data_IF_647978987565
#
_entry.id   IF_647978987565
#
_cell.length_a   1.000
_cell.length_b   1.000
_cell.length_c   1.000
_cell.angle_alpha   90.00
_cell.angle_beta   90.00
_cell.angle_gamma   90.00
#
_symmetry.space_group_name_H-M   'P 1'
#
loop_
_entity.id
_entity.type
_entity.pdbx_description
1 polymer ?
#
# COMPACT_ATOMS: atom_id res chain seq x y z
N UNK A 1 -13.78 -30.63 -5.50
CA UNK A 1 -12.89 -30.41 -4.41
C UNK A 1 -11.59 -29.84 -5.34
N UNK A 2 -11.14 -28.47 -5.33
CA UNK A 2 -10.52 -27.93 -6.31
C UNK A 2 -9.99 -26.94 -5.64
N UNK A 3 -9.07 -26.41 -4.68
CA UNK A 3 -8.88 -25.20 -3.77
C UNK A 3 -7.26 -25.53 -3.70
N UNK A 4 -6.65 -25.30 -4.18
CA UNK A 4 -5.18 -25.71 -4.14
C UNK A 4 -4.11 -24.68 -4.84
N UNK A 5 -4.65 -23.71 -5.90
CA UNK A 5 -4.18 -23.05 -6.87
C UNK A 5 -3.68 -21.71 -6.63
N UNK A 6 -4.58 -20.99 -5.95
CA UNK A 6 -4.14 -19.09 -5.51
C UNK A 6 -3.57 -19.06 -4.46
N UNK A 7 -3.66 -19.80 -3.52
CA UNK A 7 -2.21 -19.47 -2.33
C UNK A 7 -0.97 -19.77 -2.73
N UNK A 8 -0.78 -20.69 -4.05
CA UNK A 8 0.96 -20.99 -4.24
C UNK A 8 1.53 -19.91 -5.14
N UNK A 9 0.26 -19.03 -5.85
CA UNK A 9 0.26 -17.92 -7.06
C UNK A 9 0.51 -16.70 -6.18
N UNK A 10 -0.08 -16.60 -5.17
CA UNK A 10 0.34 -15.19 -4.06
C UNK A 10 1.24 -15.24 -3.15
N UNK A 11 1.78 -16.35 -2.87
CA UNK A 11 3.05 -16.68 -2.14
C UNK A 11 4.52 -16.12 -3.01
N UNK A 12 3.94 -16.56 -4.09
CA UNK A 12 5.57 -16.63 -5.42
C UNK A 12 5.52 -15.52 -5.80
N UNK A 13 4.47 -14.16 -5.68
CA UNK A 13 4.39 -12.63 -6.26
C UNK A 13 4.74 -11.86 -5.28
N UNK A 14 4.58 -12.46 -3.74
CA UNK A 14 5.26 -12.01 -2.56
C UNK A 14 6.65 -11.52 -2.32
N UNK A 15 6.91 -12.83 -2.37
CA UNK A 15 8.58 -13.45 -2.78
C UNK A 15 9.07 -13.01 -3.95
N UNK A 16 8.97 -12.65 -4.84
CA UNK A 16 9.68 -11.86 -6.41
C UNK A 16 9.82 -10.56 -5.46
N UNK A 17 8.16 -10.16 -4.83
CA UNK A 17 8.85 -8.49 -4.97
C UNK A 17 9.77 -8.50 -3.69
N UNK A 18 9.95 -9.26 -2.92
CA UNK A 18 10.57 -8.66 -1.81
C UNK A 18 11.98 -9.12 -2.21
N UNK A 19 12.33 -9.94 -2.66
CA UNK A 19 13.69 -10.26 -3.89
C UNK A 19 14.05 -9.19 -4.51
N UNK A 20 13.10 -8.43 -5.50
CA UNK A 20 13.53 -6.85 -6.01
C UNK A 20 14.13 -5.99 -4.89
N UNK A 21 12.90 -5.44 -3.79
CA UNK A 21 13.48 -4.93 -2.95
C UNK A 21 15.05 -5.14 -1.80
N UNK A 22 15.16 -6.53 -2.00
CA UNK A 22 16.01 -6.70 -1.27
C UNK A 22 17.28 -6.31 -1.85
N UNK A 23 17.13 -6.13 -3.19
CA UNK A 23 18.39 -5.95 -4.04
C UNK A 23 18.38 -4.19 -3.97
N UNK A 24 18.05 -3.27 -3.45
CA UNK A 24 18.04 -1.85 -3.10
C UNK A 24 18.76 -1.57 -1.56
N UNK A 25 19.91 -2.18 -1.52
CA UNK A 25 20.94 -2.95 -0.78
C UNK A 25 21.31 -1.48 0.79
N UNK A 26 20.57 -0.58 0.55
CA UNK A 26 20.79 0.88 1.03
C UNK A 26 19.68 1.30 1.93
N UNK A 27 18.63 0.94 1.66
CA UNK A 27 17.14 1.29 2.12
C UNK A 27 16.68 0.32 3.43
N UNK A 28 15.78 0.91 4.44
CA UNK A 28 15.29 0.60 5.65
C UNK A 28 14.32 -0.96 5.32
N UNK A 29 13.72 -0.36 3.62
CA UNK A 29 12.71 -0.92 3.25
C UNK A 29 13.86 -3.03 2.42
N UNK A 30 14.86 -2.80 1.90
CA UNK A 30 15.39 -3.83 1.82
C UNK A 30 16.06 -4.65 3.42
N UNK A 31 16.83 -3.71 4.28
CA UNK A 31 16.96 -4.53 5.92
C UNK A 31 15.81 -5.24 6.02
N UNK A 32 14.47 -4.82 5.96
CA UNK A 32 13.18 -4.86 6.35
C UNK A 32 12.83 -6.91 5.89
N UNK A 33 12.96 -6.17 4.58
CA UNK A 33 12.49 -7.88 3.47
C UNK A 33 13.56 -8.74 4.08
N UNK A 34 15.15 -8.30 4.15
CA UNK A 34 15.99 -9.28 4.05
C UNK A 34 16.21 -10.01 5.55
N UNK A 35 15.55 -9.04 6.64
CA UNK A 35 15.70 -9.84 8.16
C UNK A 35 14.49 -10.56 8.15
N UNK A 36 13.62 -10.36 7.27
CA UNK A 36 12.45 -11.55 7.32
C UNK A 36 12.96 -12.74 6.68
N UNK A 37 13.30 -12.61 5.84
CA UNK A 37 13.51 -13.51 4.32
C UNK A 37 14.95 -14.32 5.54
N UNK A 38 15.67 -14.32 5.81
CA UNK A 38 17.08 -14.90 6.52
C UNK A 38 16.51 -15.36 7.98
N UNK A 39 16.16 -14.94 8.90
CA UNK A 39 15.32 -15.39 9.64
C UNK A 39 14.05 -16.14 10.09
N UNK A 40 12.95 -16.18 9.04
CA UNK A 40 11.82 -16.64 9.24
C UNK A 40 10.95 -16.19 10.10
N UNK A 41 9.66 -16.72 10.76
CA UNK A 41 9.50 -16.35 12.10
C UNK A 41 9.78 -16.23 13.18
N UNK A 42 11.25 -16.40 13.35
CA UNK A 42 12.09 -15.25 14.46
C UNK A 42 12.19 -13.64 14.51
N UNK A 43 10.93 -13.09 13.61
CA UNK A 43 11.41 -11.58 13.31
C UNK A 43 10.76 -11.20 15.38
N UNK A 44 10.60 -12.03 16.15
CA UNK A 44 10.40 -11.84 17.50
C UNK A 44 11.13 -11.77 18.06
N UNK A 45 12.43 -12.08 17.56
CA UNK A 45 13.79 -12.21 18.16
C UNK A 45 14.96 -10.54 18.59
N UNK A 46 14.50 -9.89 17.27
CA UNK A 46 14.85 -8.62 17.25
C UNK A 46 13.88 -7.73 17.96
N UNK A 47 14.27 -7.20 18.71
CA UNK A 47 13.07 -6.46 19.66
C UNK A 47 12.68 -5.43 19.16
N UNK A 48 13.52 -4.56 17.67
CA UNK A 48 12.84 -3.72 17.67
C UNK A 48 12.22 -3.67 16.28
N UNK A 49 11.85 -4.96 15.48
CA UNK A 49 11.31 -5.40 14.12
C UNK A 49 10.10 -6.08 15.04
N UNK A 50 9.80 -5.90 16.43
CA UNK A 50 8.48 -6.61 16.60
C UNK A 50 7.02 -6.13 16.25
N UNK A 51 7.32 -4.96 16.37
CA UNK A 51 5.81 -4.51 15.51
C UNK A 51 5.56 -3.89 14.44
N UNK A 52 7.03 -4.26 13.50
CA UNK A 52 6.71 -3.85 11.71
C UNK A 52 6.12 -5.16 11.25
N UNK A 53 4.42 -4.49 10.57
CA UNK A 53 3.90 -5.40 9.29
C UNK A 53 4.56 -5.94 8.23
N UNK A 54 5.41 -4.51 7.60
CA UNK A 54 6.23 -4.48 6.82
C UNK A 54 6.77 -3.71 6.09
N UNK A 55 6.17 -2.93 4.69
CA UNK A 55 6.47 -2.28 4.00
C UNK A 55 5.21 -2.14 3.04
N UNK A 56 5.09 -1.16 2.95
CA UNK A 56 4.00 -0.47 1.89
C UNK A 56 3.61 -1.84 0.73
N UNK A 57 4.67 -1.65 -0.31
CA UNK A 57 4.81 -2.63 -1.65
C UNK A 57 3.87 -4.15 -1.14
N UNK A 58 4.70 -4.35 -0.07
CA UNK A 58 4.28 -6.04 0.59
C UNK A 58 2.78 -6.35 1.01
N UNK A 59 1.88 -5.34 1.42
CA UNK A 59 0.96 -5.37 2.42
C UNK A 59 -0.26 -5.58 2.00
N UNK A 60 -0.16 -5.25 0.12
CA UNK A 60 -1.53 -5.26 -0.89
C UNK A 60 -0.90 -5.79 -1.94
N UNK A 61 -2.35 -6.42 -2.32
CA UNK A 61 -1.91 -7.32 -4.31
C UNK A 61 -2.74 -6.65 -4.78
N UNK A 62 -2.83 -5.74 -5.84
CA UNK A 62 -3.86 -5.90 -6.81
C UNK A 62 -4.15 -7.02 -7.64
N UNK A 63 -5.38 -7.19 -7.48
CA UNK A 63 -5.70 -8.57 -8.51
C UNK A 63 -6.86 -7.92 -9.85
N UNK A 64 -5.38 -8.78 -10.65
CA UNK A 64 -6.27 -8.63 -12.54
C UNK A 64 -7.54 -9.03 -12.60
N UNK A 65 -7.81 -10.17 -11.80
CA UNK A 65 -9.54 -10.06 -12.02
C UNK A 65 -10.36 -9.75 -11.78
N UNK A 66 -10.66 -8.70 -10.64
CA UNK A 66 -11.03 -7.10 -10.49
C UNK A 66 -11.58 -6.44 -12.06
N UNK A 67 -10.27 -6.16 -12.42
CA UNK A 67 -10.08 -5.14 -13.55
C UNK A 67 -10.28 -6.13 -14.78
N UNK A 68 -9.60 -7.21 -15.22
CA UNK A 68 -10.12 -7.95 -16.11
C UNK A 68 -11.79 -8.78 -16.18
N UNK A 69 -12.14 -8.68 -15.33
CA UNK A 69 -13.62 -8.98 -15.23
C UNK A 69 -14.37 -7.75 -15.66
N UNK A 70 -14.07 -6.51 -15.01
CA UNK A 70 -14.24 -4.97 -15.69
C UNK A 70 -14.25 -4.59 -17.22
N UNK A 71 -12.69 -5.14 -17.77
CA UNK A 71 -12.30 -4.82 -19.35
C UNK A 71 -11.98 -6.33 -19.41
N UNK A 72 -13.19 -7.15 -20.01
CA UNK A 72 -13.29 -7.92 -20.96
C UNK A 72 -12.80 -7.79 -22.30
N UNK A 73 -12.55 -6.43 -22.75
CA UNK A 73 -12.56 -6.24 -24.32
C UNK A 73 -10.82 -5.58 -24.53
N UNK A 74 -9.84 -5.14 -23.62
CA UNK A 74 -9.02 -4.99 -24.00
C UNK A 74 -7.78 -5.26 -22.91
N UNK A 75 -6.45 -6.02 -23.86
CA UNK A 75 -5.27 -6.43 -23.05
C UNK A 75 -4.75 -5.25 -21.90
N UNK A 76 -4.75 -5.58 -21.29
CA UNK A 76 -3.67 -4.82 -19.90
C UNK A 76 -3.96 -4.90 -18.56
N UNK A 77 -3.78 -6.34 -18.36
CA UNK A 77 -3.64 -6.75 -17.56
C UNK A 77 -2.98 -6.08 -16.37
N UNK A 78 -1.30 -5.87 -16.70
CA UNK A 78 -0.71 -5.46 -15.74
C UNK A 78 -0.67 -3.97 -15.02
N UNK A 79 -1.25 -3.33 -16.06
CA UNK A 79 -1.16 -1.13 -15.81
C UNK A 79 -1.59 -1.16 -14.32
N UNK A 80 -2.62 -1.43 -13.98
CA UNK A 80 -3.14 -1.05 -12.91
C UNK A 80 -2.47 -1.38 -11.45
N UNK A 81 -1.77 -2.23 -11.53
CA UNK A 81 -0.60 -2.17 -9.80
C UNK A 81 0.38 -1.20 -10.45
N UNK A 82 0.91 -0.92 -12.05
CA UNK A 82 1.74 0.02 -11.97
C UNK A 82 1.45 1.46 -11.72
N UNK A 83 0.43 1.51 -11.89
CA UNK A 83 0.06 3.25 -12.04
C UNK A 83 -0.47 3.33 -10.70
N UNK A 84 -0.96 2.53 -9.56
CA UNK A 84 -1.39 2.66 -8.61
C UNK A 84 0.31 2.90 -7.45
N UNK A 85 1.21 2.15 -8.24
CA UNK A 85 2.49 1.88 -7.35
C UNK A 85 3.19 3.88 -7.96
N UNK A 86 3.04 4.49 -9.08
CA UNK A 86 3.38 5.25 -9.48
C UNK A 86 2.68 6.43 -8.95
N UNK A 87 1.36 6.34 -8.61
CA UNK A 87 0.82 7.35 -8.23
C UNK A 87 1.34 7.06 -5.98
N UNK A 88 1.48 6.32 -6.00
CA UNK A 88 1.97 6.39 -4.31
C UNK A 88 3.45 7.20 -4.56
N UNK A 89 4.41 6.67 -5.47
CA UNK A 89 5.79 7.12 -5.65
C UNK A 89 6.36 5.63 -4.94
N UNK A 90 7.97 5.74 -5.08
CA UNK A 90 9.29 4.88 -4.45
C UNK A 90 9.17 5.01 -3.44
N UNK A 91 9.28 6.40 -2.94
CA UNK A 91 9.47 6.45 -1.35
C UNK A 91 8.23 6.05 -0.14
N UNK A 92 7.01 6.29 -0.92
CA UNK A 92 6.10 5.96 -0.09
C UNK A 92 5.58 3.86 -0.13
N UNK A 93 5.97 3.35 -1.53
CA UNK A 93 5.95 2.25 -1.58
C UNK A 93 7.08 1.11 -0.57
N UNK A 94 7.92 2.01 -0.63
CA UNK A 94 8.99 1.76 0.21
C UNK A 94 9.02 1.77 1.64
N UNK A 95 7.88 2.62 2.32
CA UNK A 95 7.72 3.09 3.83
C UNK A 95 7.31 1.55 4.58
N UNK A 96 7.84 1.80 5.60
CA UNK A 96 7.90 0.67 6.72
C UNK A 96 6.31 0.58 7.23
N UNK A 97 5.68 -0.43 7.34
CA UNK A 97 4.43 -0.23 8.54
C UNK A 97 4.60 -0.63 9.96
N UNK A 98 4.48 0.26 11.20
CA UNK A 98 4.68 -0.39 12.56
C UNK A 98 2.95 0.06 12.89
N UNK A 99 2.81 -1.03 13.89
CA UNK A 99 1.27 -1.09 14.68
C UNK A 99 1.49 0.14 15.60
N UNK A 100 2.45 0.39 16.23
CA UNK A 100 2.48 1.13 17.46
C UNK A 100 3.36 2.14 17.78
N UNK A 101 3.50 3.22 18.36
CA UNK A 101 4.70 4.38 18.57
C UNK A 101 5.86 3.26 18.96
N UNK A 102 5.87 3.05 19.79
CA UNK A 102 7.21 2.08 20.18
C UNK A 102 7.25 1.51 19.30
N UNK A 103 6.91 0.79 18.30
CA UNK A 103 7.40 0.29 17.29
C UNK A 103 8.69 1.38 16.26
N UNK A 104 7.73 2.42 16.32
CA UNK A 104 8.49 3.42 15.08
C UNK A 104 9.53 3.86 16.12
N UNK A 105 9.70 3.93 17.14
CA UNK A 105 10.45 4.54 18.14
C UNK A 105 11.83 3.43 18.35
N UNK A 106 11.89 2.07 18.31
CA UNK A 106 12.45 0.93 18.21
C UNK A 106 13.52 0.90 17.11
N UNK A 107 13.09 1.30 15.77
CA UNK A 107 13.22 1.38 14.54
C UNK A 107 14.79 2.44 14.61
N UNK A 108 14.86 3.66 15.17
CA UNK A 108 15.80 4.90 15.29
C UNK A 108 15.26 5.32 16.76
N UNK A 109 16.62 5.07 17.08
CA UNK A 109 17.09 5.93 18.31
C UNK A 109 17.86 7.67 18.31
N UNK A 110 18.22 8.39 18.78
CA UNK A 110 18.62 9.59 18.92
C UNK A 110 18.81 9.96 20.04
N UNK A 111 20.20 10.50 20.30
CA UNK A 111 21.44 10.86 21.50
C UNK A 111 20.28 12.34 21.82
N UNK A 112 21.26 12.14 22.99
CA UNK A 112 20.81 13.86 23.51
C UNK A 112 20.91 15.31 22.70
N UNK A 113 21.87 14.91 21.86
CA UNK A 113 22.21 16.01 20.89
C UNK A 113 21.07 16.01 19.74
N UNK A 114 20.52 14.90 19.36
CA UNK A 114 19.48 14.89 18.18
C UNK A 114 20.26 14.28 17.09
N UNK A 115 21.66 13.95 17.20
CA UNK A 115 22.14 12.95 16.42
C UNK A 115 21.77 11.09 16.31
N UNK A 116 21.96 10.71 15.32
CA UNK A 116 21.40 8.82 15.07
C UNK A 116 21.98 8.62 15.97
N UNK A 117 21.78 7.12 16.80
CA UNK A 117 22.67 6.20 17.88
C UNK A 117 22.85 5.39 16.24
N UNK A 118 24.05 5.66 15.85
CA UNK A 118 24.54 3.90 14.85
C UNK A 118 24.09 2.70 15.34
N UNK A 119 24.50 2.42 16.63
CA UNK A 119 24.43 1.15 17.30
C UNK A 119 22.84 0.66 17.16
N UNK A 120 21.94 1.70 17.68
CA UNK A 120 20.52 1.33 17.76
C UNK A 120 19.84 0.32 16.13
N UNK A 121 18.12 0.55 16.86
CA UNK A 121 17.65 0.32 15.93
C UNK A 121 17.98 -0.50 14.51
N UNK A 122 17.34 -0.11 13.25
CA UNK A 122 18.06 -0.48 12.07
C UNK A 122 19.44 0.02 11.64
N UNK A 123 19.62 0.60 12.18
CA UNK A 123 21.55 1.21 12.14
C UNK A 123 22.43 0.15 12.54
N UNK A 124 22.32 -0.20 13.75
CA UNK A 124 22.59 -1.21 14.46
C UNK A 124 22.23 -2.77 13.98
N UNK A 125 21.47 -2.99 13.18
CA UNK A 125 21.23 -4.11 13.26
C UNK A 125 21.37 -4.11 11.35
N UNK A 126 21.72 -3.30 10.53
CA UNK A 126 22.68 -3.04 9.29
C UNK A 126 23.53 -4.04 9.03
N UNK A 127 24.38 -3.47 9.69
CA UNK A 127 25.73 -4.34 9.41
C UNK A 127 25.91 -5.97 9.59
N UNK A 128 24.85 -6.24 10.35
CA UNK A 128 25.10 -7.60 11.31
C UNK A 128 24.36 -8.47 10.07
N UNK A 129 23.67 -7.90 9.17
CA UNK A 129 23.46 -8.65 8.17
C UNK A 129 24.27 -8.34 6.39
N UNK A 130 25.65 -7.60 6.93
CA UNK A 130 26.17 -6.96 5.92
C UNK A 130 25.52 -5.81 4.65
N UNK A 131 24.64 -5.07 5.36
CA UNK A 131 23.81 -4.26 4.90
C UNK A 131 24.44 -2.72 5.71
N UNK A 132 24.36 -1.68 4.72
CA UNK A 132 24.16 -0.41 5.52
C UNK A 132 22.83 0.46 5.24
N UNK A 133 22.22 1.34 6.07
CA UNK A 133 21.23 1.71 5.80
C UNK A 133 21.93 3.55 5.61
N UNK A 134 20.99 4.26 4.63
CA UNK A 134 21.63 5.51 4.57
C UNK A 134 20.26 6.43 4.04
N UNK A 135 20.36 7.46 4.71
CA UNK A 135 19.33 8.43 4.14
C UNK A 135 17.90 8.32 4.83
N UNK A 136 17.21 9.07 4.81
CA UNK A 136 15.61 9.00 5.62
C UNK A 136 15.07 8.09 5.32
N UNK A 137 13.89 7.19 5.60
CA UNK A 137 12.93 6.62 5.39
C UNK A 137 11.35 6.80 6.51
N UNK A 138 10.79 6.27 5.32
CA UNK A 138 9.36 6.65 6.06
C UNK A 138 9.00 5.62 6.82
N UNK A 139 7.95 5.80 7.83
CA UNK A 139 7.57 5.13 8.64
C UNK A 139 6.05 5.54 8.79
N UNK A 140 4.87 4.47 8.33
CA UNK A 140 3.45 4.58 8.81
C UNK A 140 3.31 4.17 10.22
N UNK A 141 2.49 4.99 11.34
CA UNK A 141 2.25 4.01 12.46
C UNK A 141 1.08 4.17 12.24
N UNK A 142 -0.09 2.90 12.27
CA UNK A 142 -1.32 2.85 11.98
C UNK A 142 -2.00 3.11 13.20
N UNK A 143 -0.99 2.89 14.93
CA UNK A 143 -2.06 3.29 16.02
C UNK A 143 -2.30 4.97 15.25
N UNK A 144 -1.48 6.01 14.93
CA UNK A 144 -1.04 7.26 14.77
C UNK A 144 -2.21 7.61 13.55
N UNK A 145 -2.63 6.60 12.67
CA UNK A 145 -3.38 7.14 10.84
C UNK A 145 -5.03 7.24 12.15
N UNK A 146 -5.23 8.07 11.13
CA UNK A 146 -6.95 8.78 11.52
C UNK A 146 -7.59 6.97 10.66
N UNK A 147 -8.27 6.46 10.69
CA UNK A 147 -9.44 5.37 10.37
C UNK A 147 -10.43 5.90 9.63
N UNK A 148 -10.33 5.70 8.64
CA UNK A 148 -12.26 5.50 8.08
C UNK A 148 -13.03 5.54 9.04
N UNK A 149 -13.93 6.76 9.41
CA UNK A 149 -15.21 6.46 10.33
C UNK A 149 -16.29 6.29 9.10
N UNK A 150 -16.39 5.79 7.76
CA UNK A 150 -17.57 5.53 7.06
C UNK A 150 -17.73 4.04 7.40
N UNK A 151 -18.88 3.05 6.71
CA UNK A 151 -19.52 1.75 7.14
C UNK A 151 -18.93 0.73 6.26
N UNK A 152 -18.10 -0.09 6.20
CA UNK A 152 -17.84 -1.60 5.54
C UNK A 152 -18.88 -2.18 5.27
N UNK A 153 -18.88 -2.46 3.48
CA UNK A 153 -19.76 -3.10 3.13
C UNK A 153 -20.05 -4.34 3.62
N UNK A 154 -21.04 -4.44 4.02
CA UNK A 154 -21.98 -5.81 4.75
C UNK A 154 -21.47 -7.50 3.68
N UNK A 155 -20.52 -8.40 4.71
CA UNK A 155 -20.95 -9.61 4.16
C UNK A 155 -19.55 -9.49 2.70
N UNK A 156 -19.03 -8.73 2.49
CA UNK A 156 -17.67 -8.57 1.22
C UNK A 156 -16.74 -9.41 2.51
N UNK A 157 -16.39 -10.08 1.66
CA UNK A 157 -14.96 -11.03 1.66
C UNK A 157 -13.65 -10.37 2.08
N UNK A 158 -13.83 -9.35 1.75
CA UNK A 158 -12.47 -8.84 1.22
C UNK A 158 -12.51 -6.80 2.65
N UNK A 159 -13.86 -6.93 3.21
CA UNK A 159 -14.07 -5.66 3.89
C UNK A 159 -13.59 -4.55 3.21
N UNK A 160 -14.75 -4.48 2.02
CA UNK A 160 -14.42 -3.26 0.87
C UNK A 160 -14.88 -2.20 1.89
N UNK A 161 -14.72 -0.88 1.69
CA UNK A 161 -15.39 0.18 2.32
C UNK A 161 -16.83 0.49 1.79
N UNK A 162 -17.50 1.20 1.82
CA UNK A 162 -19.07 1.57 1.79
C UNK A 162 -18.69 2.90 1.50
N UNK A 163 -17.94 3.37 0.08
CA UNK A 163 -17.70 5.03 -0.13
C UNK A 163 -18.54 5.45 -1.48
N UNK A 164 -19.52 6.04 -1.03
CA UNK A 164 -20.10 6.85 -2.13
C UNK A 164 -19.99 7.00 -3.40
N UNK A 165 -19.89 6.29 -4.37
CA UNK A 165 -19.80 6.56 -5.72
C UNK A 165 -20.16 8.05 -6.24
N UNK A 166 -19.37 8.51 -7.16
CA UNK A 166 -20.06 10.00 -7.92
C UNK A 166 -21.18 9.68 -8.78
N UNK A 167 -21.96 11.04 -8.64
CA UNK A 167 -23.33 11.26 -9.99
C UNK A 167 -23.32 12.41 -10.89
N UNK A 168 -23.52 12.28 -11.68
CA UNK A 168 -23.24 12.97 -12.76
C UNK A 168 -24.78 13.93 -11.92
N UNK A 169 -25.33 15.42 -12.65
CA UNK A 169 -26.69 15.72 -12.47
C UNK A 169 -27.84 14.79 -12.77
N UNK A 170 -28.14 14.07 -13.73
CA UNK A 170 -28.70 13.62 -14.15
C UNK A 170 -29.00 11.95 -13.38
N UNK A 171 -28.36 11.31 -12.11
CA UNK A 171 -28.05 10.44 -11.72
C UNK A 171 -27.47 9.47 -11.69
N UNK A 172 -26.63 9.08 -13.16
CA UNK A 172 -25.75 8.55 -13.52
C UNK A 172 -24.16 8.45 -12.98
N UNK A 173 -23.79 7.19 -13.00
CA UNK A 173 -22.26 7.23 -13.07
C UNK A 173 -21.57 8.49 -13.98
N UNK A 174 -20.77 8.86 -13.41
CA UNK A 174 -19.75 9.43 -14.43
C UNK A 174 -19.66 8.31 -15.76
N UNK A 175 -19.49 8.41 -17.16
CA UNK A 175 -18.74 7.44 -17.57
C UNK A 175 -17.51 7.07 -17.14
N UNK A 176 -17.02 5.72 -17.73
CA UNK A 176 -15.84 4.92 -17.39
C UNK A 176 -15.38 4.86 -15.81
N UNK A 177 -15.77 5.22 -14.78
CA UNK A 177 -15.76 5.01 -13.35
C UNK A 177 -15.79 3.83 -13.45
N UNK A 178 -14.94 3.39 -12.75
CA UNK A 178 -14.32 1.94 -12.30
C UNK A 178 -14.68 1.39 -10.97
N UNK A 179 -14.40 2.89 -10.05
CA UNK A 179 -14.53 2.39 -8.58
C UNK A 179 -13.48 3.17 -8.03
N UNK A 180 -12.96 2.86 -6.66
CA UNK A 180 -12.21 3.85 -5.63
C UNK A 180 -11.08 2.76 -5.12
N UNK A 181 -10.01 3.02 -5.56
CA UNK A 181 -8.37 2.43 -5.37
C UNK A 181 -8.49 1.66 -4.30
N UNK A 182 -8.79 2.22 -3.08
CA UNK A 182 -8.85 1.20 -2.03
C UNK A 182 -9.47 0.14 -2.06
N UNK A 183 -10.77 -0.02 -2.34
CA UNK A 183 -11.33 -1.00 -2.89
C UNK A 183 -10.76 -2.05 -3.57
N UNK A 184 -9.90 -1.59 -4.80
CA UNK A 184 -9.27 -2.77 -5.37
C UNK A 184 -7.83 -3.32 -5.13
N UNK A 185 -7.74 -2.97 -3.92
CA UNK A 185 -6.41 -3.47 -2.96
C UNK A 185 -7.02 -5.07 -2.59
N UNK A 186 -6.48 -6.01 -2.91
CA UNK A 186 -6.69 -7.72 -2.37
C UNK A 186 -6.01 -7.52 -1.19
N UNK A 187 -6.15 -8.28 -0.01
CA UNK A 187 -5.26 -8.42 1.47
C UNK A 187 -5.68 -10.03 1.62
N UNK A 188 -4.17 -10.31 2.01
CA UNK A 188 -4.39 -11.75 3.05
C UNK A 188 -5.74 -12.05 4.39
N UNK A 189 -6.21 -12.82 4.93
CA UNK A 189 -6.95 -12.58 5.50
C UNK A 189 -6.67 -12.21 6.83
N UNK A 190 -5.25 -12.42 7.22
CA UNK A 190 -4.76 -11.87 8.61
C UNK A 190 -4.84 -9.95 8.82
N UNK A 191 -4.99 -9.61 7.82
CA UNK A 191 -4.50 -7.74 7.60
C UNK A 191 -6.11 -7.12 7.77
N UNK A 192 -7.17 -8.54 7.34
CA UNK A 192 -8.52 -7.50 6.72
C UNK A 192 -9.05 -7.26 8.21
N UNK A 193 -8.65 -7.69 9.37
CA UNK A 193 -9.13 -7.12 11.06
C UNK A 193 -8.03 -7.53 12.21
N UNK A 194 -8.83 -6.14 13.06
CA UNK A 194 -7.16 -7.22 14.33
C UNK A 194 -6.03 -6.50 14.05
N UNK A 195 -5.45 -5.93 13.31
CA UNK A 195 -4.10 -5.68 12.70
C UNK A 195 -3.68 -4.33 13.89
N UNK A 196 -4.77 -3.41 14.15
CA UNK A 196 -4.78 -2.22 15.18
C UNK A 196 -5.31 -3.01 16.76
N UNK A 197 -4.84 -1.85 17.34
CA UNK A 197 -5.36 -2.16 19.04
C UNK A 197 -6.60 -2.29 19.14
N UNK A 198 -7.48 -1.03 17.95
CA UNK A 198 -9.18 -1.10 18.05
C UNK A 198 -9.66 -2.13 17.03
N UNK A 199 -9.38 -3.26 16.83
CA UNK A 199 -9.89 -4.06 15.87
C UNK A 199 -9.43 -3.78 14.57
N UNK A 200 -9.20 -2.92 14.36
CA UNK A 200 -9.19 -2.45 13.01
C UNK A 200 -8.09 -3.06 12.00
N UNK A 201 -8.37 -3.29 10.53
CA UNK A 201 -7.46 -4.03 9.66
C UNK A 201 -6.88 -2.74 8.30
N UNK A 202 -6.38 -3.54 7.55
CA UNK A 202 -5.66 -2.45 6.98
C UNK A 202 -6.34 -1.54 6.20
N UNK A 203 -7.25 -1.90 5.73
CA UNK A 203 -7.95 -0.83 4.57
C UNK A 203 -8.28 0.14 5.11
N UNK A 204 -9.41 0.18 6.19
CA UNK A 204 -10.40 1.33 6.68
C UNK A 204 -8.59 1.75 7.70
N UNK A 205 -7.39 1.39 7.34
CA UNK A 205 -6.25 2.99 8.02
C UNK A 205 -5.47 2.63 6.65
N UNK A 206 -4.37 1.89 6.84
CA UNK A 206 -2.85 2.40 6.35
C UNK A 206 -3.76 2.79 4.31
N UNK A 207 -4.53 1.83 3.94
CA UNK A 207 -4.33 1.75 2.56
C UNK A 207 -5.94 3.17 2.15
N UNK A 208 -6.89 3.10 2.98
CA UNK A 208 -7.32 4.56 3.18
C UNK A 208 -6.69 5.96 3.63
N UNK A 209 -5.61 5.46 4.25
CA UNK A 209 -4.56 6.46 4.41
C UNK A 209 -4.01 6.87 3.17
N UNK A 210 -3.82 6.24 2.46
CA UNK A 210 -2.58 5.89 1.19
C UNK A 210 -3.59 6.89 -0.08
N UNK A 211 -4.45 6.10 0.08
CA UNK A 211 -5.61 6.52 -1.38
C UNK A 211 -6.79 7.44 -1.09
N UNK A 212 -7.51 7.66 0.22
CA UNK A 212 -8.47 7.95 0.38
C UNK A 212 -10.07 7.79 -0.20
N UNK A 213 -10.71 8.97 -1.36
CA UNK A 213 -11.51 8.58 -2.03
C UNK A 213 -10.52 8.82 -3.39
N UNK A 214 -9.30 8.13 -3.78
CA UNK A 214 -8.88 8.06 -5.44
C UNK A 214 -9.70 7.26 -6.23
N UNK A 215 -10.47 8.31 -7.26
CA UNK A 215 -11.04 7.20 -8.17
C UNK A 215 -10.37 6.94 -9.25
N UNK A 216 -10.73 5.66 -9.74
CA UNK A 216 -9.91 4.92 -10.81
C UNK A 216 -11.04 5.13 -12.40
N UNK A 217 -10.17 5.33 -13.44
CA UNK A 217 -11.38 5.49 -14.57
C UNK A 217 -10.76 4.84 -15.59
N UNK A 218 -11.29 4.24 -16.86
CA UNK A 218 -11.18 3.33 -17.66
C UNK A 218 -9.99 4.53 -18.84
N UNK A 219 -10.63 5.69 -19.17
CA UNK A 219 -9.47 6.29 -19.96
C UNK A 219 -9.31 7.89 -19.91
N UNK A 220 -8.32 8.48 -19.63
CA UNK A 220 -7.98 10.08 -19.57
C UNK A 220 -9.29 10.68 -19.29
N UNK A 221 -9.67 10.47 -21.13
CA UNK A 221 -10.55 11.62 -21.42
C UNK A 221 -12.19 11.26 -20.46
N UNK A 222 -12.27 10.26 -19.97
CA UNK A 222 -13.30 9.74 -18.83
C UNK A 222 -13.17 10.39 -17.57
N UNK A 223 -11.65 10.57 -17.11
CA UNK A 223 -11.51 11.15 -16.08
C UNK A 223 -11.69 12.82 -16.51
N UNK A 224 -11.67 13.01 -17.40
CA UNK A 224 -11.58 14.76 -17.56
C UNK A 224 -12.35 15.07 -17.52
N UNK A 225 -13.90 14.73 -18.10
CA UNK A 225 -14.75 14.26 -18.47
C UNK A 225 -15.66 14.67 -16.92
N UNK A 226 -14.65 13.73 -16.34
CA UNK A 226 -15.63 13.83 -14.38
C UNK A 226 -15.04 14.38 -13.50
N UNK A 227 -14.02 15.36 -13.83
CA UNK A 227 -13.26 16.56 -13.08
C UNK A 227 -14.11 16.93 -11.80
N UNK A 228 -15.46 17.69 -12.30
CA UNK A 228 -15.87 18.05 -11.07
C UNK A 228 -16.52 17.45 -9.96
N UNK A 229 -16.33 16.24 -10.19
CA UNK A 229 -16.47 15.04 -9.39
C UNK A 229 -16.12 14.02 -8.72
N UNK A 230 -14.51 14.71 -8.86
CA UNK A 230 -13.18 13.96 -8.22
C UNK A 230 -12.85 15.19 -7.10
N UNK A 231 -12.84 14.13 -5.83
CA UNK A 231 -12.57 14.99 -4.58
C UNK A 231 -10.82 14.91 -4.13
N UNK A 232 -10.38 13.56 -4.07
CA UNK A 232 -9.21 13.59 -3.51
C UNK A 232 -8.22 13.06 -4.35
N UNK A 233 -8.00 12.87 -5.66
CA UNK A 233 -8.01 13.03 -7.01
C UNK A 233 -8.13 11.67 -7.77
N UNK A 234 -7.70 11.62 -8.66
CA UNK A 234 -8.14 10.03 -10.30
C UNK A 234 -6.87 10.01 -10.45
N UNK A 235 -6.92 8.41 -11.14
CA UNK A 235 -6.09 7.56 -11.99
C UNK A 235 -7.30 7.44 -13.10
N UNK A 236 -6.13 6.56 -14.64
CA UNK A 236 -7.00 6.37 -15.37
C UNK A 236 -5.92 5.04 -15.90
N UNK A 237 -6.75 4.42 -16.31
CA UNK A 237 -5.75 2.95 -16.65
C UNK A 237 -4.95 3.10 -18.12
N UNK A 238 -5.00 4.41 -18.98
CA UNK A 238 -4.19 4.73 -20.23
C UNK A 238 -3.41 5.84 -19.54
N UNK A 239 -2.50 5.61 -18.63
CA UNK A 239 -1.71 6.67 -17.53
C UNK A 239 -2.48 8.17 -17.18
N UNK A 240 -3.18 8.28 -16.86
CA UNK A 240 -3.74 9.58 -16.26
C UNK A 240 -3.56 9.87 -15.12
N UNK A 241 -2.60 10.75 -14.24
CA UNK A 241 -2.77 11.24 -13.26
C UNK A 241 -3.35 12.10 -12.50
N UNK A 242 -3.96 12.52 -11.86
CA UNK A 242 -4.70 13.87 -10.87
C UNK A 242 -4.74 12.96 -9.79
N UNK A 243 -3.49 14.26 -9.16
CA UNK A 243 -3.30 14.10 -7.18
C UNK A 243 -4.39 15.21 -6.82
N UNK A 244 -4.76 14.88 -5.75
CA UNK A 244 -5.64 16.37 -4.89
C UNK A 244 -5.14 17.65 -4.81
N UNK A 245 -6.15 18.25 -4.52
CA UNK A 245 -5.79 19.79 -5.04
C UNK A 245 -5.96 20.15 -6.43
N UNK A 246 -6.35 19.37 -7.57
CA UNK A 246 -5.70 19.86 -8.68
C UNK A 246 -4.78 19.52 -9.11
N UNK A 247 -3.89 18.98 -8.37
CA UNK A 247 -2.23 18.43 -9.46
C UNK A 247 -2.50 18.14 -10.67
N UNK A 248 -2.20 17.85 -11.59
CA UNK A 248 -2.00 17.10 -13.01
C UNK A 248 -0.13 16.10 -12.90
N UNK A 249 -0.43 15.36 -13.62
CA UNK A 249 0.82 14.81 -13.81
C UNK A 249 0.93 14.87 -15.70
N UNK A 250 1.85 15.21 -15.95
CA UNK A 250 1.54 15.72 -17.41
C UNK A 250 3.53 14.60 -17.92
N UNK A 251 3.44 14.33 -18.99
CA UNK A 251 4.62 13.61 -19.41
C UNK A 251 4.91 12.16 -19.90
N UNK A 252 6.04 11.55 -20.15
CA UNK A 252 6.00 10.32 -20.70
C UNK A 252 5.77 9.32 -19.76
N UNK A 253 4.93 8.10 -19.70
CA UNK A 253 5.74 7.34 -18.59
C UNK A 253 7.26 6.54 -18.36
#
# INVERSE_FOLDING_TARGET
>A
MDNGNSSVSSVYTEKQMNDQVIQLEKTAAGIICEVKDRHGSMLSTLKCTKDVLGIVASLGKVCDQNLSRLVSSFKNSCTSILILSEYLGVETMLAIVCKTIDGVEALENYEKDGTVDMNAGLHGIAPTIGRMLNGRFLVYCLQNLRPFSGEILPDDPQKKLALMNPKLPNGKYPPGFLGFAVNMIYMDQQHLSCVTVDGRGLRETLFYSLFSRLQVYNTRSDMMDALPFISDGAISLDGGILKGSGLFCLGER
#
